data_IF_382976903396
#
_entry.id   IF_382976903396
#
_cell.length_a   1.000
_cell.length_b   1.000
_cell.length_c   1.000
_cell.angle_alpha   90.00
_cell.angle_beta   90.00
_cell.angle_gamma   90.00
#
_symmetry.space_group_name_H-M   'P 1'
#
loop_
_entity.id
_entity.type
_entity.pdbx_description
1 polymer ?
#
# COMPACT_ATOMS: atom_id res chain seq x y z
N UNK A 1 9.34 -1.74 -60.63
CA UNK A 1 9.54 -2.05 -59.63
C UNK A 1 8.29 -2.66 -58.84
N UNK A 2 8.28 -4.04 -58.78
CA UNK A 2 7.38 -4.26 -58.37
C UNK A 2 7.74 -3.99 -56.27
N UNK A 3 6.23 -3.62 -55.43
CA UNK A 3 5.83 -3.77 -54.54
C UNK A 3 6.14 -5.10 -53.93
N UNK A 4 6.84 -5.40 -53.11
CA UNK A 4 6.81 -6.88 -52.37
C UNK A 4 5.56 -6.92 -51.75
N UNK A 5 4.77 -8.02 -51.92
CA UNK A 5 4.14 -9.54 -50.72
C UNK A 5 3.37 -8.64 -49.84
N UNK A 6 1.78 -8.99 -50.38
CA UNK A 6 0.70 -9.22 -49.87
C UNK A 6 1.44 -10.47 -49.35
N UNK A 7 2.10 -9.98 -48.00
CA UNK A 7 2.18 -11.18 -46.74
C UNK A 7 0.68 -11.51 -45.98
N UNK A 8 0.35 -12.14 -46.36
CA UNK A 8 -1.40 -12.56 -45.68
C UNK A 8 -0.46 -13.22 -44.14
N UNK A 9 -1.30 -12.80 -43.19
CA UNK A 9 -0.92 -13.64 -42.03
C UNK A 9 -1.08 -14.17 -41.97
N UNK A 10 -0.25 -15.54 -41.99
CA UNK A 10 -0.63 -17.03 -41.52
C UNK A 10 -1.23 -17.75 -41.33
N UNK A 11 -2.34 -18.78 -41.92
CA UNK A 11 -3.44 -19.33 -41.29
C UNK A 11 -3.18 -19.84 -39.65
N UNK A 12 -4.49 -19.03 -38.83
CA UNK A 12 -4.21 -19.15 -36.93
C UNK A 12 -3.38 -18.25 -36.70
N UNK A 13 -2.69 -17.10 -37.37
CA UNK A 13 -2.40 -16.44 -36.61
C UNK A 13 -3.17 -15.26 -35.72
N UNK A 14 -4.40 -14.94 -36.16
CA UNK A 14 -5.32 -14.14 -35.60
C UNK A 14 -5.59 -14.94 -34.44
N UNK A 15 -5.80 -16.53 -34.51
CA UNK A 15 -6.39 -17.44 -33.42
C UNK A 15 -5.40 -17.26 -32.63
N UNK A 16 -3.92 -17.30 -33.06
CA UNK A 16 -3.23 -17.58 -31.77
C UNK A 16 -2.59 -16.19 -31.13
N UNK A 17 -3.11 -15.05 -31.42
CA UNK A 17 -2.91 -13.01 -31.41
C UNK A 17 -3.81 -13.24 -30.45
N UNK A 18 -5.07 -13.87 -30.69
CA UNK A 18 -6.36 -13.69 -29.97
C UNK A 18 -6.04 -14.34 -28.76
N UNK A 19 -5.53 -15.88 -28.49
CA UNK A 19 -5.50 -16.46 -27.05
C UNK A 19 -4.34 -15.92 -26.64
N UNK A 20 -3.46 -14.98 -27.20
CA UNK A 20 -2.21 -14.21 -26.33
C UNK A 20 -2.98 -13.18 -26.06
N UNK A 21 -4.11 -12.53 -26.06
CA UNK A 21 -4.80 -11.81 -25.92
C UNK A 21 -5.78 -11.58 -24.60
N UNK A 22 -6.32 -12.83 -24.79
CA UNK A 22 -7.20 -13.45 -23.82
C UNK A 22 -6.35 -14.35 -22.46
N UNK A 23 -5.04 -14.47 -22.40
CA UNK A 23 -4.10 -14.42 -21.70
C UNK A 23 -3.82 -13.80 -21.00
N UNK A 24 -3.09 -12.81 -21.49
CA UNK A 24 -3.22 -11.31 -20.97
C UNK A 24 -3.83 -10.63 -20.08
N UNK A 25 -4.99 -10.69 -20.93
CA UNK A 25 -6.18 -9.77 -19.87
C UNK A 25 -6.45 -11.12 -18.61
N UNK A 26 -7.09 -12.29 -18.67
CA UNK A 26 -6.86 -13.14 -17.35
C UNK A 26 -5.71 -12.96 -16.22
N UNK A 27 -4.35 -12.67 -16.84
CA UNK A 27 -3.40 -12.28 -16.36
C UNK A 27 -3.23 -11.03 -14.89
N UNK A 28 -3.74 -9.93 -16.17
CA UNK A 28 -3.86 -8.45 -15.82
C UNK A 28 -5.35 -8.47 -14.49
N UNK A 29 -6.33 -9.64 -14.87
CA UNK A 29 -6.94 -9.62 -14.04
C UNK A 29 -6.83 -10.17 -12.47
N UNK A 30 -5.50 -11.20 -12.61
CA UNK A 30 -5.48 -11.85 -11.75
C UNK A 30 -4.29 -11.34 -10.86
N UNK A 31 -3.14 -10.32 -11.62
CA UNK A 31 -2.62 -9.43 -10.67
C UNK A 31 -3.44 -7.99 -10.37
N UNK A 32 -4.61 -7.68 -10.84
CA UNK A 32 -5.18 -6.92 -10.02
C UNK A 32 -6.00 -7.56 -8.68
N UNK A 33 -6.51 -8.23 -8.93
CA UNK A 33 -7.29 -9.42 -7.35
C UNK A 33 -6.03 -9.17 -6.28
N UNK A 34 -5.01 -9.54 -6.96
CA UNK A 34 -3.77 -9.92 -6.19
C UNK A 34 -3.44 -8.50 -5.37
N UNK A 35 -3.33 -7.56 -6.20
CA UNK A 35 -3.02 -6.13 -5.53
C UNK A 35 -3.80 -5.66 -4.58
N UNK A 36 -5.62 -5.53 -5.17
CA UNK A 36 -6.72 -5.41 -4.06
C UNK A 36 -6.75 -6.02 -2.99
N UNK A 37 -6.13 -7.47 -2.48
CA UNK A 37 -6.47 -8.05 -2.00
C UNK A 37 -5.33 -7.94 -0.80
N UNK A 38 -4.06 -7.48 -1.17
CA UNK A 38 -3.12 -6.82 -0.59
C UNK A 38 -3.32 -5.45 -0.13
N UNK A 39 -4.16 -4.86 -0.64
CA UNK A 39 -4.49 -3.56 0.04
C UNK A 39 -5.66 -3.58 0.80
N UNK A 40 -6.47 -4.33 0.85
CA UNK A 40 -7.36 -5.03 1.69
C UNK A 40 -6.77 -4.95 3.21
N UNK A 41 -5.47 -6.00 2.98
CA UNK A 41 -5.00 -6.66 4.37
C UNK A 41 -3.85 -5.23 4.92
N UNK A 42 -3.43 -4.32 3.68
CA UNK A 42 -2.62 -3.37 4.70
C UNK A 42 -4.09 -2.34 5.26
N UNK A 43 -4.90 -2.47 4.56
CA UNK A 43 -6.15 -1.11 5.22
C UNK A 43 -6.45 -1.97 6.43
N UNK A 44 -7.22 -2.48 6.34
CA UNK A 44 -7.81 -3.55 7.35
C UNK A 44 -6.66 -2.91 9.12
N UNK A 45 -4.76 -3.84 8.41
CA UNK A 45 -4.00 -3.57 9.65
C UNK A 45 -3.55 -1.99 10.42
N UNK A 46 -3.99 -1.07 9.21
CA UNK A 46 -3.96 0.04 9.28
C UNK A 46 -5.31 0.60 10.63
N UNK A 47 -6.33 0.40 10.08
CA UNK A 47 -7.26 1.16 10.30
C UNK A 47 -7.43 -0.11 11.86
N UNK A 48 -7.11 -0.85 12.20
CA UNK A 48 -7.09 -1.60 13.73
C UNK A 48 -5.74 -0.70 14.21
N UNK A 49 -4.88 -0.67 13.72
CA UNK A 49 -3.93 0.22 14.49
C UNK A 49 -4.32 1.93 14.49
N UNK A 50 -5.21 2.52 13.99
CA UNK A 50 -5.79 3.62 14.14
C UNK A 50 -6.65 3.48 15.45
N UNK A 51 -7.86 2.60 15.51
CA UNK A 51 -8.57 2.41 16.88
C UNK A 51 -7.67 2.27 17.94
N UNK A 52 -6.91 1.66 17.97
CA UNK A 52 -5.83 1.34 19.16
C UNK A 52 -5.24 2.39 19.12
N UNK A 53 -5.43 3.66 18.01
CA UNK A 53 -4.22 4.95 18.46
C UNK A 53 -2.55 4.28 18.48
N UNK A 54 -2.33 3.71 17.79
CA UNK A 54 -0.83 3.28 17.66
C UNK A 54 0.00 4.49 16.71
N UNK A 55 -1.49 4.59 15.61
CA UNK A 55 -1.16 6.00 14.67
C UNK A 55 -1.37 7.00 15.18
N UNK A 56 -1.63 7.30 16.53
CA UNK A 56 -2.06 8.98 17.13
C UNK A 56 -3.51 9.14 17.02
N UNK A 57 -3.67 10.55 17.75
CA UNK A 57 -4.84 10.79 17.80
C UNK A 57 -5.43 11.65 16.89
N UNK A 58 -4.91 11.91 15.60
CA UNK A 58 -5.63 12.35 14.37
C UNK A 58 -6.02 11.33 13.20
N UNK A 59 -5.20 10.40 12.93
CA UNK A 59 -5.65 8.87 12.75
C UNK A 59 -6.53 8.09 13.48
N UNK A 60 -6.44 8.33 14.98
CA UNK A 60 -7.71 7.89 15.49
C UNK A 60 -9.22 8.54 14.99
N UNK A 61 -9.14 9.70 15.08
CA UNK A 61 -10.29 10.36 15.24
C UNK A 61 -10.69 10.06 13.33
N UNK A 62 -9.97 10.25 12.35
CA UNK A 62 -10.23 9.82 10.89
C UNK A 62 -10.79 9.14 11.08
N UNK A 63 -10.07 7.86 11.78
CA UNK A 63 -10.92 6.49 11.81
C UNK A 63 -12.25 6.50 12.30
N UNK A 64 -12.37 6.93 13.29
CA UNK A 64 -13.60 7.00 13.87
C UNK A 64 -14.81 7.59 12.93
N UNK A 65 -14.38 8.46 11.64
CA UNK A 65 -15.39 9.22 10.79
C UNK A 65 -15.26 7.92 9.61
N UNK A 66 -14.38 7.12 9.36
CA UNK A 66 -14.43 6.09 8.51
C UNK A 66 -15.28 4.94 8.64
N UNK A 67 -15.21 5.07 10.24
CA UNK A 67 -15.92 3.64 10.54
C UNK A 67 -17.41 4.06 10.99
N UNK A 68 -17.79 5.62 10.94
CA UNK A 68 -19.12 6.14 10.64
C UNK A 68 -19.77 6.55 9.48
N UNK A 69 -18.89 6.11 8.34
CA UNK A 69 -19.32 6.28 7.09
C UNK A 69 -19.01 7.91 6.67
N UNK A 70 -18.76 8.37 7.29
CA UNK A 70 -18.78 9.62 6.87
C UNK A 70 -17.94 10.54 6.23
N UNK A 71 -16.39 9.64 6.11
CA UNK A 71 -15.91 10.17 4.88
C UNK A 71 -14.52 8.74 4.33
N UNK A 72 -13.67 8.91 3.24
CA UNK A 72 -12.87 7.89 3.24
C UNK A 72 -11.78 8.25 3.18
N UNK A 73 -10.88 7.33 3.14
CA UNK A 73 -9.31 7.74 3.51
C UNK A 73 -8.87 8.80 2.24
N UNK A 74 -9.32 8.60 0.85
CA UNK A 74 -9.15 8.68 -0.24
C UNK A 74 -9.63 10.58 -0.24
N UNK A 75 -10.69 10.29 0.27
CA UNK A 75 -11.27 11.74 0.77
C UNK A 75 -10.82 12.76 1.36
N UNK A 76 -9.91 12.16 2.85
CA UNK A 76 -9.01 12.82 3.55
C UNK A 76 -7.54 12.97 2.55
N UNK A 77 -6.82 12.28 1.98
CA UNK A 77 -5.96 12.56 1.31
C UNK A 77 -6.06 13.35 0.33
N UNK A 78 -7.42 13.20 -0.65
CA UNK A 78 -7.24 14.00 -2.29
C UNK A 78 -7.93 15.69 -1.49
N UNK A 79 -8.00 16.25 0.02
CA UNK A 79 -8.81 17.28 0.08
C UNK A 79 -10.19 17.51 -0.26
N UNK A 80 -11.22 16.10 -0.30
CA UNK A 80 -12.54 16.11 -0.06
C UNK A 80 -12.75 16.41 0.71
N UNK A 81 -12.19 15.88 2.16
CA UNK A 81 -12.83 16.02 3.30
C UNK A 81 -11.91 17.37 3.75
N UNK A 82 -13.02 18.25 4.27
CA UNK A 82 -12.51 19.58 4.75
C UNK A 82 -12.99 19.50 6.43
N UNK A 83 -12.89 18.64 7.20
CA UNK A 83 -13.27 18.42 8.69
C UNK A 83 -11.77 18.94 9.02
N UNK A 84 -12.13 19.55 10.15
CA UNK A 84 -10.78 19.79 11.23
C UNK A 84 -10.16 18.46 11.42
N UNK A 85 -10.19 17.61 11.68
CA UNK A 85 -9.78 15.96 11.80
C UNK A 85 -9.09 16.28 10.89
N UNK A 86 -10.01 15.64 9.10
CA UNK A 86 -8.81 15.62 7.90
C UNK A 86 -7.76 16.31 7.77
N UNK A 87 -7.99 17.62 8.01
CA UNK A 87 -6.65 18.29 7.77
C UNK A 87 -5.73 18.41 9.12
N UNK A 88 -5.86 18.21 10.03
CA UNK A 88 -5.26 18.09 10.84
C UNK A 88 -3.98 17.10 10.51
N UNK A 89 -4.69 15.19 9.90
CA UNK A 89 -4.43 14.54 10.10
C UNK A 89 -3.02 14.95 8.57
N UNK A 90 -3.72 15.35 7.24
CA UNK A 90 -2.81 15.75 6.75
C UNK A 90 -1.64 16.91 6.55
N UNK A 91 -1.76 17.61 8.01
CA UNK A 91 -0.72 18.11 7.93
C UNK A 91 0.24 17.42 8.99
N UNK A 92 -0.18 17.05 10.22
CA UNK A 92 0.79 15.41 10.68
C UNK A 92 1.36 15.23 10.00
N UNK A 93 1.02 14.71 8.69
CA UNK A 93 1.50 13.27 7.82
C UNK A 93 2.62 13.90 6.68
N UNK A 94 2.42 15.30 6.54
CA UNK A 94 3.40 16.16 5.62
C UNK A 94 4.48 16.51 6.53
N UNK A 95 4.25 17.00 8.09
CA UNK A 95 5.16 17.35 8.96
C UNK A 95 6.06 16.40 8.72
N UNK A 96 5.65 15.14 9.06
CA UNK A 96 6.58 13.77 9.23
C UNK A 96 7.29 13.22 8.08
N UNK A 97 6.56 13.59 6.86
CA UNK A 97 7.09 13.61 5.75
C UNK A 97 8.26 14.58 5.81
N UNK A 98 8.58 15.50 6.00
CA UNK A 98 9.41 16.99 5.68
C UNK A 98 10.39 15.97 6.63
N UNK A 99 10.23 15.76 7.97
CA UNK A 99 11.04 14.76 8.89
C UNK A 99 12.22 14.41 8.13
N UNK A 100 11.35 12.96 7.61
CA UNK A 100 11.95 11.93 7.06
C UNK A 100 13.00 12.65 5.59
N UNK A 101 12.61 13.43 5.39
CA UNK A 101 13.22 13.98 4.26
C UNK A 101 14.39 14.76 3.99
N UNK A 102 14.36 14.65 5.15
CA UNK A 102 15.71 16.11 6.26
C UNK A 102 16.69 14.91 6.73
N UNK A 103 16.25 13.51 7.14
CA UNK A 103 17.40 12.37 7.52
C UNK A 103 17.90 12.25 6.62
N UNK A 104 19.47 12.01 6.69
CA UNK A 104 20.30 11.27 5.47
C UNK A 104 20.25 10.18 5.39
N UNK A 105 20.36 9.50 4.15
CA UNK A 105 20.40 8.05 4.31
C UNK A 105 20.66 7.00 5.25
N UNK A 106 22.35 7.50 5.35
CA UNK A 106 22.72 6.48 6.41
C UNK A 106 22.59 6.46 8.06
N UNK A 107 22.30 7.74 7.94
CA UNK A 107 21.58 7.99 9.44
C UNK A 107 20.40 7.04 9.24
N UNK A 108 19.46 7.16 8.89
CA UNK A 108 18.08 6.27 8.50
C UNK A 108 18.48 4.95 8.64
N UNK A 109 19.33 4.34 7.79
CA UNK A 109 20.19 2.89 8.05
C UNK A 109 20.66 2.53 9.07
N UNK A 110 21.21 3.16 10.01
CA UNK A 110 22.23 2.94 11.31
C UNK A 110 21.18 2.71 12.43
N UNK A 111 19.45 3.90 12.26
CA UNK A 111 18.45 4.02 13.55
C UNK A 111 18.26 2.82 13.18
N UNK A 112 17.57 2.17 11.72
CA UNK A 112 16.88 0.78 11.71
C UNK A 112 17.77 -0.06 12.37
N UNK A 113 18.73 -0.27 11.89
CA UNK A 113 19.81 -1.21 11.87
C UNK A 113 19.82 -2.13 13.67
N UNK A 114 19.65 -0.03 14.72
CA UNK A 114 19.60 -0.39 16.20
C UNK A 114 18.63 -0.88 16.31
N UNK A 115 17.36 -0.15 16.35
CA UNK A 115 15.92 -0.34 16.38
C UNK A 115 15.94 -2.26 16.76
N UNK A 116 16.12 -2.49 14.67
CA UNK A 116 16.25 -4.08 14.71
C UNK A 116 16.90 -5.16 16.17
N UNK A 117 17.95 -4.51 16.39
CA UNK A 117 18.95 -5.00 17.78
C UNK A 117 18.34 -4.82 18.61
N UNK A 118 17.61 -3.88 19.46
CA UNK A 118 16.68 -3.76 20.22
C UNK A 118 15.39 -4.37 20.19
N UNK A 119 14.84 -4.58 18.87
CA UNK A 119 13.90 -5.45 18.81
C UNK A 119 14.03 -7.38 19.33
N UNK A 120 15.29 -7.32 18.72
CA UNK A 120 15.67 -8.91 18.88
C UNK A 120 16.62 -9.45 19.81
N UNK A 121 16.72 -8.19 21.26
CA UNK A 121 16.95 -8.46 22.40
C UNK A 121 16.15 -8.49 23.53
N UNK A 122 14.80 -7.32 23.15
CA UNK A 122 13.50 -7.99 23.34
C UNK A 122 12.34 -9.03 23.83
N UNK A 123 13.05 -9.71 22.35
CA UNK A 123 12.15 -10.77 21.92
C UNK A 123 12.94 -12.17 22.26
N UNK A 124 13.41 -11.64 23.29
CA UNK A 124 14.18 -13.43 24.37
C UNK A 124 13.29 -14.02 24.27
N UNK A 125 13.29 -15.85 24.48
CA UNK A 125 12.78 -16.79 24.39
C UNK A 125 11.37 -16.84 25.14
N UNK A 126 10.41 -16.68 25.11
CA UNK A 126 9.53 -17.20 26.19
C UNK A 126 9.24 -18.36 26.06
N UNK A 127 9.51 -19.08 27.41
CA UNK A 127 8.85 -19.85 27.66
C UNK A 127 8.80 -21.47 27.40
N UNK A 128 10.52 -21.82 27.75
CA UNK A 128 10.70 -23.41 27.67
C UNK A 128 11.13 -23.31 29.15
N UNK A 129 9.90 -23.68 30.45
CA UNK A 129 9.71 -24.48 31.68
C UNK A 129 8.64 -24.63 31.74
N UNK A 130 8.61 -26.30 32.01
CA UNK A 130 7.34 -26.85 32.57
C UNK A 130 7.15 -28.11 31.88
N UNK A 131 7.50 -29.09 31.62
CA UNK A 131 7.27 -30.59 32.46
C UNK A 131 8.53 -31.72 32.33
#
# INVERSE_FOLDING_TARGET
MGVPGDDALPPGALTRLSARIAALTSEVERIGREVEEKHADGDRARAEAARRGELGPHWRAVQHRIDRGETSLDAVFEGTDDSAEAQALREASRHRLAQLAEVPGDEAEAALAELAALRAETSGPEGEQER
#
